data_IF_396543661721
#
_entry.id   IF_396543661721
#
_cell.length_a   1.000
_cell.length_b   1.000
_cell.length_c   1.000
_cell.angle_alpha   90.00
_cell.angle_beta   90.00
_cell.angle_gamma   90.00
#
_symmetry.space_group_name_H-M   'P 1'
#
loop_
_entity.id
_entity.type
_entity.pdbx_description
1 polymer ?
#
# COMPACT_ATOMS: atom_id res chain seq x y z
N UNK A 1 9.16 -6.19 -21.03
CA UNK A 1 10.66 -7.15 -21.61
C UNK A 1 11.47 -6.05 -21.22
N UNK A 2 12.34 -7.53 -21.06
CA UNK A 2 14.03 -7.18 -20.66
C UNK A 2 14.33 -7.37 -22.27
N UNK A 3 15.27 -6.10 -22.00
CA UNK A 3 16.31 -6.17 -23.62
C UNK A 3 17.34 -5.62 -23.62
N UNK A 4 18.44 -6.24 -23.52
CA UNK A 4 19.87 -5.89 -22.75
C UNK A 4 20.64 -5.21 -23.57
N UNK A 5 19.84 -4.41 -25.04
CA UNK A 5 20.31 -3.45 -25.86
C UNK A 5 19.88 -2.39 -25.79
N UNK A 6 18.82 -2.40 -24.50
CA UNK A 6 18.64 -1.22 -24.48
C UNK A 6 19.14 -0.58 -22.83
N UNK A 7 19.87 0.70 -23.51
CA UNK A 7 21.05 1.05 -22.42
C UNK A 7 20.39 1.42 -21.15
N UNK A 8 19.32 2.11 -21.03
CA UNK A 8 18.73 1.81 -19.80
C UNK A 8 18.75 0.83 -18.79
N UNK A 9 18.16 -0.25 -19.57
CA UNK A 9 18.32 -1.54 -18.94
C UNK A 9 19.59 -1.97 -18.50
N UNK A 10 20.24 -1.73 -19.29
CA UNK A 10 21.92 -2.19 -19.34
C UNK A 10 22.24 -1.64 -18.02
N UNK A 11 22.29 -0.24 -18.08
CA UNK A 11 22.68 0.65 -17.17
C UNK A 11 22.47 0.53 -15.54
N UNK A 12 20.81 -0.27 -15.14
CA UNK A 12 19.78 -0.23 -14.49
C UNK A 12 20.73 -2.00 -13.95
N UNK A 13 20.87 -3.08 -14.52
CA UNK A 13 21.29 -4.12 -14.28
C UNK A 13 22.76 -3.73 -13.75
N UNK A 14 23.42 -2.78 -14.45
CA UNK A 14 25.35 -2.76 -14.42
C UNK A 14 25.15 -2.19 -12.78
N UNK A 15 24.23 -1.44 -12.08
CA UNK A 15 24.03 -0.84 -10.63
C UNK A 15 23.50 -1.88 -9.66
N UNK A 16 23.18 -2.88 -10.39
CA UNK A 16 21.90 -3.50 -9.76
C UNK A 16 20.66 -3.60 -8.91
N UNK A 17 20.34 -2.32 -9.96
CA UNK A 17 19.37 -2.14 -9.33
C UNK A 17 17.60 -3.03 -10.27
N UNK A 18 17.44 -3.49 -11.31
CA UNK A 18 16.88 -4.35 -11.69
C UNK A 18 18.42 -5.95 -11.92
N UNK A 19 17.41 -7.36 -12.44
CA UNK A 19 17.44 -7.67 -13.12
C UNK A 19 17.07 -8.54 -13.93
N UNK A 20 17.05 -9.80 -14.95
CA UNK A 20 16.44 -10.32 -16.06
C UNK A 20 15.37 -11.27 -14.85
N UNK A 21 14.13 -11.52 -15.12
CA UNK A 21 13.71 -12.80 -14.18
C UNK A 21 12.27 -13.50 -15.63
N UNK A 22 12.51 -14.07 -16.16
CA UNK A 22 12.16 -14.83 -17.26
C UNK A 22 11.80 -13.55 -18.64
N UNK A 23 12.91 -12.80 -18.77
CA UNK A 23 13.15 -12.34 -19.95
C UNK A 23 12.10 -10.74 -20.02
N UNK A 24 11.46 -10.66 -18.18
CA UNK A 24 11.06 -9.49 -17.84
C UNK A 24 11.98 -8.53 -16.74
N UNK A 25 12.20 -7.25 -17.08
CA UNK A 25 13.21 -5.98 -16.54
C UNK A 25 12.45 -6.81 -15.00
N UNK A 26 13.24 -7.06 -13.91
CA UNK A 26 12.25 -6.71 -12.63
C UNK A 26 13.34 -6.25 -11.74
N UNK A 27 13.15 -5.40 -10.25
CA UNK A 27 13.64 -5.17 -9.41
C UNK A 27 14.29 -5.50 -8.52
N UNK A 28 15.89 -5.86 -8.70
CA UNK A 28 16.64 -6.84 -8.06
C UNK A 28 16.58 -7.32 -7.18
N UNK A 29 15.65 -6.49 -5.69
CA UNK A 29 15.90 -6.84 -4.24
C UNK A 29 15.03 -5.52 -3.68
N UNK A 30 14.20 -6.31 -2.40
CA UNK A 30 13.47 -5.15 -1.67
C UNK A 30 14.16 -4.01 -1.04
N UNK A 31 15.49 -3.61 -1.12
CA UNK A 31 16.01 -2.17 -0.70
C UNK A 31 15.66 -1.71 -2.12
N UNK A 32 16.23 -1.52 -2.95
CA UNK A 32 15.81 -0.88 -4.17
C UNK A 32 14.25 -0.98 -4.22
N UNK A 33 13.26 -1.29 -4.24
CA UNK A 33 11.97 -1.76 -4.10
C UNK A 33 11.45 -0.40 -3.60
N UNK A 34 11.75 -0.63 -2.22
CA UNK A 34 11.34 -0.01 -1.24
C UNK A 34 11.64 1.74 -1.55
N UNK A 35 12.57 1.92 -1.53
CA UNK A 35 13.39 3.56 -2.05
C UNK A 35 12.73 4.06 -3.77
N UNK A 36 12.47 3.06 -4.38
CA UNK A 36 11.99 3.50 -5.89
C UNK A 36 10.16 4.09 -5.47
N UNK A 37 10.06 3.02 -4.59
CA UNK A 37 8.48 3.19 -4.19
C UNK A 37 8.10 4.76 -3.41
N UNK A 38 9.08 4.81 -2.44
CA UNK A 38 8.93 6.16 -1.72
C UNK A 38 9.89 7.15 -2.15
N UNK A 39 10.42 7.02 -3.45
CA UNK A 39 10.84 8.38 -4.74
C UNK A 39 9.73 8.55 -5.08
N UNK A 40 9.39 7.73 -5.71
CA UNK A 40 7.44 8.03 -7.03
C UNK A 40 6.42 8.16 -5.89
N UNK A 41 6.20 7.81 -5.20
CA UNK A 41 5.23 8.31 -4.12
C UNK A 41 5.80 10.06 -3.78
N UNK A 42 6.75 9.73 -3.47
CA UNK A 42 7.26 11.17 -2.75
C UNK A 42 7.16 12.59 -4.10
N UNK A 43 7.34 11.82 -5.38
CA UNK A 43 6.98 13.01 -6.55
C UNK A 43 5.37 13.09 -6.53
N UNK A 44 4.74 12.35 -6.30
CA UNK A 44 3.00 12.69 -6.41
C UNK A 44 2.51 13.14 -5.21
N UNK A 45 3.24 13.72 -3.87
CA UNK A 45 2.99 14.76 -3.56
C UNK A 45 2.07 16.31 -3.84
N UNK A 46 3.05 16.65 -4.18
CA UNK A 46 2.81 18.07 -4.69
C UNK A 46 1.87 18.34 -5.48
N UNK A 47 1.01 17.47 -5.59
CA UNK A 47 -0.50 17.86 -7.07
C UNK A 47 -1.62 16.33 -6.48
N UNK A 48 -1.03 16.05 -5.34
CA UNK A 48 -2.42 15.08 -4.23
C UNK A 48 -2.94 15.38 -3.76
N UNK A 49 -4.51 15.73 -4.35
CA UNK A 49 -5.59 15.76 -3.62
C UNK A 49 -5.85 14.97 -2.44
N UNK A 50 -5.63 13.80 -2.26
CA UNK A 50 -5.81 12.56 -1.20
C UNK A 50 -4.68 12.72 -0.14
N UNK A 51 -3.34 13.18 -0.47
CA UNK A 51 -2.39 13.90 0.49
C UNK A 51 -2.53 15.07 1.19
N UNK A 52 -3.23 16.17 0.38
CA UNK A 52 -3.62 17.37 0.96
C UNK A 52 -4.72 17.04 2.12
N UNK A 53 -6.12 15.90 2.08
CA UNK A 53 -6.56 15.79 2.84
C UNK A 53 -6.31 15.12 3.98
N UNK A 54 -5.08 14.12 3.73
CA UNK A 54 -4.51 13.30 5.19
C UNK A 54 -4.10 14.64 5.58
N UNK A 55 -3.03 15.54 5.64
CA UNK A 55 -2.43 16.74 5.97
C UNK A 55 -3.92 17.26 6.89
N UNK A 56 -4.79 17.50 6.10
CA UNK A 56 -5.85 18.50 6.81
C UNK A 56 -6.06 17.60 8.30
N UNK A 57 -6.67 16.66 8.18
CA UNK A 57 -7.22 16.34 8.94
C UNK A 57 -6.24 15.03 10.59
N UNK A 58 -4.61 15.33 10.24
CA UNK A 58 -4.25 14.38 10.72
C UNK A 58 -3.99 14.33 12.29
N UNK A 59 -4.73 15.42 12.91
CA UNK A 59 -4.71 15.73 14.34
C UNK A 59 -5.78 14.71 15.03
N UNK A 60 -6.52 14.52 14.41
CA UNK A 60 -7.45 13.74 14.56
C UNK A 60 -7.60 12.17 14.91
N UNK A 61 -6.47 11.72 14.11
CA UNK A 61 -6.02 10.40 14.07
C UNK A 61 -5.29 9.80 14.85
N UNK A 62 -4.74 10.51 16.34
CA UNK A 62 -4.04 10.50 17.16
C UNK A 62 -4.06 10.94 18.22
N UNK A 63 -4.46 9.76 19.32
CA UNK A 63 -4.80 10.15 20.52
C UNK A 63 -4.01 9.69 21.52
N UNK A 64 -3.65 10.43 22.76
CA UNK A 64 -2.79 10.00 23.63
C UNK A 64 -0.94 9.29 23.19
N UNK A 65 -0.71 9.81 22.30
CA UNK A 65 0.03 9.15 21.20
C UNK A 65 0.30 8.14 20.60
N UNK A 66 -1.04 7.16 20.12
CA UNK A 66 -1.78 6.19 20.00
C UNK A 66 -2.31 6.26 18.67
N UNK A 67 -2.29 5.58 17.38
CA UNK A 67 -3.09 6.07 15.82
C UNK A 67 -3.91 5.40 16.07
N UNK A 68 -5.31 6.00 15.89
CA UNK A 68 -6.22 5.02 15.63
C UNK A 68 -6.73 5.23 14.03
N UNK A 69 -6.15 3.79 13.88
CA UNK A 69 -5.94 2.96 12.34
C UNK A 69 -7.25 3.07 11.90
N UNK A 70 -8.32 2.78 12.51
CA UNK A 70 -9.50 2.42 12.18
C UNK A 70 -10.23 3.65 11.36
N UNK A 71 -10.01 4.54 12.36
CA UNK A 71 -10.56 6.17 12.20
C UNK A 71 -9.99 6.63 10.97
N UNK A 72 -8.50 6.25 10.14
CA UNK A 72 -7.69 6.72 9.26
C UNK A 72 -8.16 5.73 8.02
N UNK A 73 -8.81 4.38 8.36
CA UNK A 73 -9.23 4.19 7.36
C UNK A 73 -10.45 4.26 6.89
N UNK A 74 -11.56 4.44 7.86
CA UNK A 74 -12.89 5.13 7.65
C UNK A 74 -12.56 6.54 7.14
N UNK A 75 -11.67 7.59 7.30
CA UNK A 75 -12.02 8.69 6.38
C UNK A 75 -11.56 8.84 5.00
N UNK A 76 -10.21 7.90 4.76
CA UNK A 76 -9.71 7.45 3.61
C UNK A 76 -10.55 6.93 2.89
N UNK A 77 -11.59 5.85 3.09
CA UNK A 77 -12.65 5.29 2.05
C UNK A 77 -13.77 6.66 1.82
N UNK A 78 -14.02 7.24 3.06
CA UNK A 78 -14.58 8.51 2.37
C UNK A 78 -14.34 9.67 1.51
N UNK A 79 -12.96 9.26 1.95
CA UNK A 79 -12.06 10.89 1.22
C UNK A 79 -11.88 10.03 -0.67
N UNK A 80 -11.46 9.11 -0.47
CA UNK A 80 -11.16 8.46 -1.89
C UNK A 80 -12.48 8.44 -2.71
N UNK A 81 -13.67 8.03 -1.65
CA UNK A 81 -15.40 8.01 -3.09
C UNK A 81 -15.35 9.71 -3.34
N UNK A 82 -14.91 10.15 -2.67
CA UNK A 82 -15.65 11.58 -2.84
C UNK A 82 -14.73 11.97 -4.18
N UNK A 83 -13.03 11.69 -4.10
CA UNK A 83 -12.14 12.15 -5.09
C UNK A 83 -12.23 11.11 -6.34
N UNK A 84 -12.42 10.15 -5.97
CA UNK A 84 -12.20 9.42 -7.22
C UNK A 84 -13.36 8.23 -7.58
N UNK A 85 -14.60 8.02 -6.60
CA UNK A 85 -15.64 6.89 -6.70
C UNK A 85 -16.15 6.69 -8.27
N UNK A 86 -15.91 7.60 -9.14
CA UNK A 86 -16.77 7.49 -10.49
C UNK A 86 -15.40 6.44 -11.37
N UNK A 87 -14.15 6.57 -10.99
CA UNK A 87 -13.11 5.75 -11.94
C UNK A 87 -13.34 4.51 -12.14
N UNK A 88 -13.20 4.18 -13.97
CA UNK A 88 -13.67 3.16 -13.85
C UNK A 88 -13.01 1.62 -13.92
N UNK A 89 -13.34 0.95 -14.55
CA UNK A 89 -12.95 -0.77 -14.24
C UNK A 89 -11.42 -0.99 -14.29
N UNK A 90 -10.68 0.19 -14.94
CA UNK A 90 -9.07 -0.67 -14.92
C UNK A 90 -8.28 -0.02 -13.39
N UNK A 91 -9.35 0.09 -12.60
CA UNK A 91 -8.50 0.50 -10.75
C UNK A 91 -7.92 -0.75 -10.61
N UNK A 92 -6.58 -0.80 -10.44
CA UNK A 92 -6.02 -1.70 -9.74
C UNK A 92 -5.72 -1.79 -8.13
N UNK A 93 -5.08 -2.66 -7.51
CA UNK A 93 -5.36 -2.86 -6.21
C UNK A 93 -4.08 -1.85 -5.92
N UNK A 94 -2.66 -2.23 -6.62
CA UNK A 94 -1.61 -1.10 -6.60
C UNK A 94 -2.22 0.17 -7.06
N UNK A 95 -3.07 0.91 -7.28
CA UNK A 95 -3.18 2.36 -7.15
C UNK A 95 -4.00 2.53 -6.04
N UNK A 96 -4.96 1.66 -5.45
CA UNK A 96 -5.67 1.54 -4.20
C UNK A 96 -4.64 2.19 -2.78
N UNK A 97 -3.43 0.85 -3.50
CA UNK A 97 -2.12 0.75 -2.18
C UNK A 97 -1.24 2.19 -2.38
N UNK A 98 -1.90 2.46 -3.08
CA UNK A 98 -0.82 3.77 -3.36
C UNK A 98 -1.81 5.44 -2.75
N UNK A 99 -3.01 5.02 -3.54
CA UNK A 99 -3.59 6.38 -2.58
C UNK A 99 -4.26 6.15 -1.42
N UNK A 100 -4.03 4.85 -0.05
CA UNK A 100 -3.83 4.72 0.86
C UNK A 100 -2.43 5.60 1.43
N UNK A 101 -1.45 5.08 0.79
CA UNK A 101 -0.21 5.41 1.20
C UNK A 101 0.00 7.31 1.33
N UNK A 102 -0.36 7.81 0.18
CA UNK A 102 -0.54 9.09 0.16
C UNK A 102 -1.19 9.60 1.15
N UNK A 103 -2.48 9.49 1.38
CA UNK A 103 -3.09 9.55 2.60
C UNK A 103 -2.14 9.54 3.69
N UNK A 104 -2.01 8.55 4.33
CA UNK A 104 -1.65 8.00 5.60
C UNK A 104 0.14 8.91 5.73
N UNK A 105 0.55 8.85 4.47
CA UNK A 105 2.01 9.43 5.00
C UNK A 105 2.19 10.89 5.89
N UNK A 106 1.27 11.58 5.40
CA UNK A 106 1.18 13.25 6.38
C UNK A 106 0.69 12.51 8.06
N UNK A 107 -0.01 11.52 7.93
CA UNK A 107 -0.69 11.18 9.55
C UNK A 107 0.65 10.56 10.21
N UNK A 108 1.24 10.30 9.72
CA UNK A 108 2.43 9.49 10.31
C UNK A 108 3.71 9.65 10.29
N UNK A 109 4.00 10.88 9.62
CA UNK A 109 5.38 12.11 9.00
C UNK A 109 5.84 11.92 10.41
N UNK A 110 7.34 11.76 10.32
CA UNK A 110 8.12 12.28 11.20
C UNK A 110 7.94 10.95 12.60
N UNK A 111 6.93 9.49 12.77
CA UNK A 111 6.77 8.91 13.95
C UNK A 111 5.97 7.50 13.26
N UNK A 112 6.24 7.33 12.14
CA UNK A 112 5.49 6.34 11.94
C UNK A 112 6.46 5.68 10.25
N UNK A 113 6.42 4.41 10.34
CA UNK A 113 6.71 4.21 8.79
C UNK A 113 5.87 3.10 8.37
N UNK A 114 5.47 3.01 7.17
CA UNK A 114 4.65 2.15 6.24
C UNK A 114 5.55 1.55 5.29
N UNK A 115 5.10 -0.16 4.92
CA UNK A 115 5.95 -0.91 4.65
C UNK A 115 4.65 -1.97 3.57
N UNK A 116 5.51 -2.20 2.46
CA UNK A 116 5.02 -2.04 1.38
C UNK A 116 5.26 -3.83 1.18
N UNK A 117 4.47 -4.53 0.56
CA UNK A 117 4.46 -5.79 0.47
C UNK A 117 5.71 -6.46 1.31
N UNK A 118 5.40 -6.16 2.70
CA UNK A 118 6.60 -7.24 3.88
C UNK A 118 6.37 -8.87 3.48
N UNK A 119 7.13 -9.90 3.20
CA UNK A 119 7.07 -10.73 2.98
C UNK A 119 7.70 -11.81 4.07
N UNK A 120 6.83 -12.66 4.40
CA UNK A 120 6.86 -13.23 6.21
C UNK A 120 7.94 -14.71 5.30
N UNK A 121 8.64 -15.09 6.89
CA UNK A 121 9.66 -16.77 6.24
C UNK A 121 8.63 -17.77 5.29
N UNK A 122 7.43 -17.62 5.71
CA UNK A 122 6.50 -18.07 4.32
C UNK A 122 6.44 -18.15 3.18
N UNK A 123 6.56 -16.98 2.79
CA UNK A 123 6.53 -16.43 1.88
C UNK A 123 5.10 -15.87 1.70
N UNK A 124 4.66 -15.18 2.73
CA UNK A 124 3.73 -14.83 2.87
C UNK A 124 3.67 -13.36 2.37
N UNK A 125 2.88 -12.45 1.60
CA UNK A 125 2.91 -10.92 1.54
C UNK A 125 1.67 -10.59 2.13
N UNK A 126 1.57 -9.38 2.68
CA UNK A 126 0.45 -8.15 2.62
C UNK A 126 0.61 -6.92 2.28
N UNK A 127 -0.21 -6.64 1.76
CA UNK A 127 0.00 -5.28 0.92
C UNK A 127 0.88 -3.94 1.67
N UNK A 128 0.49 -3.62 2.79
CA UNK A 128 0.89 -2.77 3.58
C UNK A 128 0.74 -3.58 5.52
N UNK A 129 2.36 -3.14 5.93
CA UNK A 129 2.43 -3.11 7.44
C UNK A 129 2.55 -1.33 7.78
N UNK A 130 1.91 -1.02 8.87
CA UNK A 130 2.15 0.30 9.67
C UNK A 130 2.65 0.04 10.70
N UNK A 131 3.75 0.55 11.03
CA UNK A 131 4.54 0.83 12.29
C UNK A 131 4.20 2.17 12.41
N UNK A 132 3.88 2.52 13.68
CA UNK A 132 3.46 3.67 14.86
C UNK A 132 3.84 3.76 15.86
N UNK A 133 5.17 4.10 16.54
CA UNK A 133 5.04 3.83 18.09
C UNK A 133 5.14 2.64 18.61
N UNK A 134 5.69 1.62 17.71
CA UNK A 134 6.00 0.60 18.38
C UNK A 134 4.48 -0.83 18.76
N UNK A 135 3.44 0.09 17.84
CA UNK A 135 2.04 -0.06 17.52
C UNK A 135 2.32 -0.91 15.98
N UNK A 136 1.69 -2.05 15.63
CA UNK A 136 1.67 -2.59 14.33
C UNK A 136 0.37 -2.60 14.37
N UNK A 137 0.13 -2.12 12.86
CA UNK A 137 -1.12 -2.46 11.71
C UNK A 137 -1.18 -2.86 10.55
N UNK A 138 -2.06 -4.06 10.08
CA UNK A 138 -1.61 -5.08 9.06
C UNK A 138 -3.00 -4.25 8.04
N UNK A 139 -2.59 -4.07 7.07
CA UNK A 139 -3.86 -3.71 5.97
C UNK A 139 -3.75 -3.65 4.66
N UNK A 140 -4.80 -5.09 4.49
CA UNK A 140 -4.73 -5.86 2.89
C UNK A 140 -5.73 -4.88 2.11
N UNK A 141 -5.36 -4.53 0.78
CA UNK A 141 -6.43 -3.91 -0.18
C UNK A 141 -6.69 -4.95 -1.30
N UNK A 142 -7.97 -4.80 -1.64
CA UNK A 142 -9.03 -5.69 -2.61
C UNK A 142 -9.47 -4.71 -3.24
N UNK A 143 -9.85 -5.03 -4.78
CA UNK A 143 -10.65 -4.89 -5.44
C UNK A 143 -12.34 -6.10 -5.10
N UNK A 144 -12.68 -6.06 -5.20
CA UNK A 144 -13.81 -6.42 -4.92
C UNK A 144 -14.27 -7.52 -6.23
N UNK A 145 -13.84 -8.65 -6.26
CA UNK A 145 -14.56 -9.87 -7.21
C UNK A 145 -15.42 -10.92 -6.97
N UNK A 146 -16.04 -10.62 -5.51
CA UNK A 146 -16.77 -11.64 -5.20
C UNK A 146 -16.91 -12.85 -4.10
N UNK A 147 -17.73 -13.34 -3.30
CA UNK A 147 -16.95 -13.28 -1.71
C UNK A 147 -16.00 -14.35 -1.78
N UNK A 148 -15.86 -15.57 -2.68
CA UNK A 148 -14.95 -16.65 -2.65
C UNK A 148 -12.84 -15.78 -2.65
N UNK A 149 -13.41 -14.88 -3.14
CA UNK A 149 -12.07 -13.64 -3.22
C UNK A 149 -11.96 -13.35 -1.95
N UNK A 150 -12.91 -12.39 -1.22
CA UNK A 150 -12.78 -12.34 0.28
C UNK A 150 -12.14 -12.93 0.80
N UNK A 151 -12.46 -14.39 1.18
CA UNK A 151 -12.51 -15.46 2.21
C UNK A 151 -10.83 -15.56 1.68
N UNK A 152 -10.31 -15.28 0.73
CA UNK A 152 -8.45 -15.20 0.77
C UNK A 152 -7.88 -14.20 1.66
N UNK A 153 -8.32 -12.94 1.39
CA UNK A 153 -7.67 -12.01 1.72
C UNK A 153 -7.85 -12.13 3.44
N UNK A 154 -9.01 -12.28 3.69
CA UNK A 154 -9.19 -12.52 5.14
C UNK A 154 -8.31 -13.78 5.93
N UNK A 155 -8.37 -15.53 5.27
CA UNK A 155 -7.30 -15.69 5.63
C UNK A 155 -5.85 -15.40 5.37
N UNK A 156 -5.41 -14.80 4.85
CA UNK A 156 -4.19 -14.27 4.44
C UNK A 156 -3.51 -13.43 5.51
N UNK A 157 -4.66 -12.37 6.08
CA UNK A 157 -4.68 -11.25 7.63
C UNK A 157 -4.35 -12.59 8.68
N UNK A 158 -5.44 -13.23 8.08
CA UNK A 158 -5.35 -14.50 9.93
C UNK A 158 -3.87 -14.71 10.05
N UNK A 159 -3.42 -15.64 8.99
CA UNK A 159 -2.34 -16.21 9.08
C UNK A 159 -0.83 -15.49 9.59
N UNK A 160 -1.34 -14.12 8.80
CA UNK A 160 -0.19 -13.30 9.13
C UNK A 160 -0.27 -12.61 10.66
N UNK A 161 -1.81 -12.68 11.44
CA UNK A 161 -1.77 -11.66 12.14
C UNK A 161 -1.17 -13.39 13.53
N UNK A 162 -1.60 -14.12 13.05
CA UNK A 162 -1.02 -15.37 13.86
C UNK A 162 0.72 -15.47 13.84
N UNK A 163 1.20 -15.34 12.90
CA UNK A 163 2.51 -15.42 13.04
C UNK A 163 3.33 -14.23 13.71
N UNK A 164 2.78 -13.54 13.40
CA UNK A 164 3.31 -11.69 14.11
C UNK A 164 2.90 -11.80 15.58
N UNK A 165 1.95 -12.35 16.20
CA UNK A 165 1.57 -12.49 17.83
C UNK A 165 0.28 -10.98 17.56
N UNK A 166 -0.49 -10.72 16.37
CA UNK A 166 -1.29 -9.60 16.52
C UNK A 166 -2.57 -9.82 16.26
N UNK A 167 -3.19 -9.01 17.25
CA UNK A 167 -4.59 -8.91 17.46
C UNK A 167 -5.94 -8.50 16.10
N UNK A 168 -5.36 -7.39 15.64
CA UNK A 168 -6.18 -7.20 14.58
C UNK A 168 -5.82 -6.90 13.22
N UNK A 169 -6.18 -7.20 12.46
CA UNK A 169 -5.57 -6.23 11.20
C UNK A 169 -7.12 -5.80 10.29
N UNK A 170 -7.06 -5.14 9.55
CA UNK A 170 -7.77 -4.45 8.27
C UNK A 170 -8.02 -4.57 6.95
N UNK A 171 -9.03 -4.76 6.21
CA UNK A 171 -9.18 -4.96 4.60
C UNK A 171 -10.09 -4.06 4.75
N UNK A 172 -9.34 -3.16 3.46
CA UNK A 172 -10.19 -2.15 2.48
C UNK A 172 -10.92 -3.02 1.37
N UNK A 173 -11.99 -2.71 0.78
CA UNK A 173 -12.62 -3.36 -0.35
C UNK A 173 -12.97 -2.68 -1.02
N UNK A 174 -12.13 -2.14 -2.72
CA UNK A 174 -12.93 -1.39 -3.65
C UNK A 174 -14.11 -2.03 -4.34
N UNK A 175 -15.38 -0.99 -4.01
CA UNK A 175 -16.56 -2.01 -4.72
C UNK A 175 -16.53 -1.08 -5.70
N UNK A 176 -16.48 -1.33 -7.49
CA UNK A 176 -16.73 -0.23 -8.63
C UNK A 176 -18.08 -0.87 -9.35
N UNK A 177 -18.65 -2.28 -8.71
CA UNK A 177 -20.13 -2.50 -9.26
C UNK A 177 -20.92 -1.27 -9.04
N UNK A 178 -21.43 -0.93 -9.84
CA UNK A 178 -22.86 -0.04 -10.19
C UNK A 178 -23.40 -0.62 -9.25
N UNK A 179 -24.21 0.08 -8.02
CA UNK A 179 -25.61 -0.07 -7.56
C UNK A 179 -26.47 0.27 -8.39
N UNK A 180 -27.11 -0.99 -9.08
CA UNK A 180 -28.27 -0.66 -10.07
C UNK A 180 -29.72 -0.26 -9.15
#
# INVERSE_FOLDING_TARGET
>A
PYNPLNKYIETAEMFGFIKNENGSAVISNRIFEAVLYNLFISEEYMDSKIYDAGLREKNQFVSGGHLDMRKVLEKFVETFDYLYGDQNESFLEEAGRRYFMLFLKPIINGTGNCYVEPETRNRERMDLVVDYRGEQFVVELKIWHGDAYNKRGEKQISEYLEYYGLKKGYMIRFNFNKKK
#
